data_IF_424947824631
#
_entry.id   IF_424947824631
#
_cell.length_a   1.000
_cell.length_b   1.000
_cell.length_c   1.000
_cell.angle_alpha   90.00
_cell.angle_beta   90.00
_cell.angle_gamma   90.00
#
_symmetry.space_group_name_H-M   'P 1'
#
loop_
_entity.id
_entity.type
_entity.pdbx_description
1 polymer ?
#
# COMPACT_ATOMS: atom_id res chain seq x y z
N UNK A 1 7.10 -2.33 1.24
CA UNK A 1 8.27 -1.54 2.21
C UNK A 1 8.73 -2.21 2.86
N UNK A 2 8.48 -3.43 3.67
CA UNK A 2 9.09 -3.54 4.46
C UNK A 2 10.30 -4.74 4.65
N UNK A 3 10.64 -4.86 3.09
CA UNK A 3 11.95 -5.66 2.52
C UNK A 3 12.94 -3.57 1.74
N UNK A 4 11.60 -2.69 1.52
CA UNK A 4 12.75 -1.11 1.81
C UNK A 4 13.57 -1.23 2.66
N UNK A 5 12.70 -1.26 3.94
CA UNK A 5 13.30 -0.92 5.08
C UNK A 5 14.40 -1.44 5.49
N UNK A 6 14.44 -3.06 5.35
CA UNK A 6 15.02 -3.93 5.98
C UNK A 6 16.31 -3.89 4.69
N UNK A 7 16.29 -3.74 2.84
CA UNK A 7 17.48 -3.21 2.60
C UNK A 7 18.12 -1.88 3.32
N UNK A 8 17.42 -0.55 3.81
CA UNK A 8 17.94 0.50 4.45
C UNK A 8 19.24 0.30 5.64
N UNK A 9 18.58 -0.57 6.61
CA UNK A 9 19.00 -0.80 7.72
C UNK A 9 20.29 -1.63 7.50
N UNK A 10 20.20 -2.58 6.59
CA UNK A 10 21.51 -3.19 5.91
C UNK A 10 22.76 -2.49 5.25
N UNK A 11 22.07 -1.91 4.44
CA UNK A 11 23.18 -0.74 4.13
C UNK A 11 23.85 0.28 5.37
N UNK A 12 22.79 0.46 6.02
CA UNK A 12 23.60 1.25 7.21
C UNK A 12 24.35 0.42 8.15
N UNK A 13 24.96 -0.95 8.03
CA UNK A 13 25.53 -1.37 8.54
C UNK A 13 24.63 -2.56 10.08
N UNK A 14 23.29 -2.41 9.39
CA UNK A 14 22.54 -3.30 10.76
C UNK A 14 22.80 -4.51 10.37
N UNK A 15 22.86 -5.61 11.20
CA UNK A 15 23.10 -6.67 11.27
C UNK A 15 21.41 -7.29 10.94
N UNK A 16 21.02 -7.50 9.90
CA UNK A 16 19.00 -7.05 9.74
C UNK A 16 18.85 -9.01 9.26
N UNK A 17 17.90 -9.55 10.03
CA UNK A 17 17.54 -11.24 9.32
C UNK A 17 16.23 -10.98 9.05
N UNK A 18 15.71 -11.02 7.51
CA UNK A 18 14.35 -11.06 7.41
C UNK A 18 14.17 -12.41 6.82
N UNK A 19 12.90 -13.07 7.83
CA UNK A 19 12.05 -14.06 8.12
C UNK A 19 10.91 -14.01 7.00
N UNK A 20 10.68 -14.97 6.14
CA UNK A 20 9.89 -14.93 5.00
C UNK A 20 9.51 -16.59 4.76
N UNK A 21 7.96 -16.33 4.28
CA UNK A 21 7.48 -17.46 4.03
C UNK A 21 7.28 -17.38 2.26
N UNK A 22 6.96 -16.52 2.07
CA UNK A 22 6.80 -16.72 0.30
C UNK A 22 7.70 -15.25 -0.02
N UNK A 23 8.65 -15.54 -0.70
CA UNK A 23 9.46 -14.27 -1.44
C UNK A 23 9.20 -14.25 -3.43
N UNK A 24 8.67 -13.13 -3.36
CA UNK A 24 8.91 -12.27 -4.72
C UNK A 24 9.70 -12.05 -5.56
N UNK A 25 10.62 -12.80 -6.10
CA UNK A 25 11.71 -12.53 -6.84
C UNK A 25 11.94 -11.11 -7.36
N UNK A 26 10.54 -10.50 -7.63
CA UNK A 26 10.54 -8.70 -7.86
C UNK A 26 11.77 -7.53 -7.55
N UNK A 27 11.88 -7.76 -5.84
CA UNK A 27 12.56 -7.57 -4.71
C UNK A 27 14.04 -7.72 -5.30
N UNK A 28 15.14 -6.82 -5.12
CA UNK A 28 16.05 -7.30 -4.66
C UNK A 28 16.65 -6.99 -3.69
N UNK A 29 17.05 -8.24 -2.51
CA UNK A 29 17.87 -7.87 -1.26
C UNK A 29 18.81 -7.50 -1.27
N UNK A 30 19.57 -6.59 -0.29
CA UNK A 30 20.60 -5.95 -0.40
C UNK A 30 21.80 -7.62 0.14
N UNK A 31 23.09 -7.13 -0.47
CA UNK A 31 24.02 -8.75 -0.04
C UNK A 31 24.21 -8.59 1.17
N UNK A 32 23.92 -7.56 2.13
CA UNK A 32 24.48 -8.00 3.35
C UNK A 32 23.21 -8.16 4.28
N UNK A 33 21.87 -8.56 3.29
CA UNK A 33 20.19 -8.94 3.76
C UNK A 33 20.42 -9.91 4.46
N UNK A 34 20.24 -10.67 5.46
CA UNK A 34 20.33 -12.30 5.66
C UNK A 34 18.76 -12.86 5.47
N UNK A 35 18.15 -13.55 4.49
CA UNK A 35 17.28 -14.33 4.44
C UNK A 35 16.90 -15.60 4.60
N UNK A 36 16.37 -15.75 5.45
CA UNK A 36 15.51 -17.40 5.79
C UNK A 36 14.37 -17.22 5.73
N UNK A 37 14.02 -18.43 5.09
CA UNK A 37 12.67 -18.92 4.33
C UNK A 37 12.19 -19.70 6.08
N UNK A 38 10.80 -19.52 6.53
CA UNK A 38 10.07 -19.94 7.21
C UNK A 38 9.98 -21.66 6.52
N UNK A 39 10.15 -22.55 7.39
CA UNK A 39 10.04 -23.90 6.82
C UNK A 39 8.31 -24.57 7.06
N UNK A 40 7.73 -23.99 7.66
CA UNK A 40 6.12 -24.32 7.05
C UNK A 40 5.53 -23.48 6.43
N UNK A 41 5.05 -23.83 5.01
CA UNK A 41 4.34 -22.61 4.13
C UNK A 41 3.22 -22.47 4.51
N UNK A 42 2.87 -21.71 5.38
CA UNK A 42 1.42 -21.46 5.75
C UNK A 42 1.48 -19.71 6.43
N UNK A 43 0.58 -19.07 6.61
CA UNK A 43 0.35 -18.38 7.21
C UNK A 43 -0.27 -18.67 9.17
N UNK A 44 -0.19 -19.52 9.77
CA UNK A 44 -0.72 -20.46 10.16
C UNK A 44 0.46 -20.87 11.29
N UNK A 45 1.18 -21.61 10.01
CA UNK A 45 2.82 -22.43 10.31
C UNK A 45 3.84 -20.57 10.24
N UNK A 46 3.72 -19.86 9.77
CA UNK A 46 4.83 -18.84 10.17
C UNK A 46 4.13 -18.26 11.62
N UNK A 47 3.26 -18.53 12.42
CA UNK A 47 2.64 -17.87 13.57
C UNK A 47 3.42 -18.91 14.48
N UNK A 48 3.26 -20.24 14.38
CA UNK A 48 3.95 -21.25 15.19
C UNK A 48 4.70 -21.19 15.31
N UNK A 49 5.51 -21.11 13.92
CA UNK A 49 7.26 -21.18 14.31
C UNK A 49 7.83 -20.29 14.97
N UNK A 50 7.00 -18.74 14.45
CA UNK A 50 7.94 -17.37 15.22
C UNK A 50 7.55 -17.60 16.79
N UNK A 51 6.61 -18.35 16.48
CA UNK A 51 6.29 -17.97 18.62
C UNK A 51 7.72 -19.13 19.21
N UNK A 52 7.13 -20.17 18.50
CA UNK A 52 8.51 -21.21 19.51
C UNK A 52 9.52 -20.78 19.17
N UNK A 53 10.33 -20.14 18.02
CA UNK A 53 11.66 -19.95 17.68
C UNK A 53 12.12 -18.40 18.93
N UNK A 54 13.55 -19.14 19.34
CA UNK A 54 14.16 -17.71 20.20
C UNK A 54 14.76 -17.50 19.17
N UNK A 55 14.79 -15.42 19.64
CA UNK A 55 15.39 -14.76 18.48
C UNK A 55 16.31 -13.92 19.36
N UNK A 56 17.72 -14.36 18.67
CA UNK A 56 18.87 -13.67 18.93
C UNK A 56 18.88 -12.41 18.19
N UNK A 57 18.58 -10.99 19.05
CA UNK A 57 18.49 -9.41 18.43
C UNK A 57 17.93 -8.92 19.52
N UNK A 58 18.74 -7.68 18.84
CA UNK A 58 18.52 -6.50 19.66
C UNK A 58 16.82 -5.88 19.84
N UNK A 59 16.05 -6.38 18.61
CA UNK A 59 14.74 -5.76 17.87
C UNK A 59 13.88 -6.99 17.44
N UNK A 60 12.72 -7.01 17.53
CA UNK A 60 12.20 -7.77 16.55
C UNK A 60 10.62 -6.75 15.77
N UNK A 61 10.75 -7.37 14.91
CA UNK A 61 9.70 -5.96 13.77
C UNK A 61 8.82 -7.21 13.29
N UNK A 62 7.49 -7.04 13.14
CA UNK A 62 6.46 -7.44 13.38
C UNK A 62 5.36 -6.81 12.26
N UNK A 63 5.13 -7.24 11.16
CA UNK A 63 3.84 -6.73 10.52
C UNK A 63 2.18 -7.16 10.62
N UNK A 64 2.76 -8.33 11.26
CA UNK A 64 0.95 -9.19 11.93
C UNK A 64 0.95 -8.73 13.06
N UNK A 65 -0.53 -8.62 13.96
CA UNK A 65 -1.18 -8.11 14.65
C UNK A 65 -0.92 -9.60 15.17
N UNK A 66 -1.20 -10.42 14.71
CA UNK A 66 -1.39 -12.10 15.65
C UNK A 66 0.16 -12.12 16.22
N UNK A 67 1.42 -11.95 15.06
CA UNK A 67 2.93 -12.29 15.65
C UNK A 67 3.18 -11.29 16.68
N UNK A 68 2.43 -9.76 16.52
CA UNK A 68 2.52 -8.98 18.08
C UNK A 68 2.31 -9.22 18.90
N UNK A 69 1.03 -10.36 18.93
CA UNK A 69 0.31 -10.79 20.18
C UNK A 69 0.83 -11.34 20.73
N UNK A 70 1.42 -12.73 20.25
CA UNK A 70 2.55 -14.16 20.56
C UNK A 70 3.68 -13.46 20.85
N UNK A 71 4.33 -12.80 20.19
CA UNK A 71 5.78 -12.49 20.51
C UNK A 71 6.24 -11.26 21.60
N UNK A 72 5.13 -10.34 22.09
CA UNK A 72 5.05 -9.57 23.13
C UNK A 72 5.18 -10.30 24.53
N UNK A 73 4.45 -11.77 24.71
CA UNK A 73 4.49 -12.18 25.88
C UNK A 73 5.92 -12.58 26.53
N UNK A 74 6.75 -12.32 25.19
CA UNK A 74 8.33 -13.06 25.55
C UNK A 74 9.28 -11.75 25.09
N UNK A 75 8.98 -11.37 24.44
CA UNK A 75 9.88 -10.08 23.90
C UNK A 75 9.25 -8.55 23.94
N UNK A 76 8.82 -8.18 25.21
CA UNK A 76 7.97 -6.86 24.38
C UNK A 76 8.90 -6.17 24.97
N UNK A 77 9.55 -6.14 25.52
CA UNK A 77 10.84 -4.38 25.64
C UNK A 77 12.17 -4.36 23.72
N UNK A 78 11.59 -5.79 23.17
CA UNK A 78 12.28 -4.91 22.10
C UNK A 78 11.35 -5.99 20.83
N UNK A 79 9.98 -5.75 21.15
CA UNK A 79 8.98 -5.99 19.98
C UNK A 79 8.34 -4.61 19.67
N UNK A 80 8.63 -4.53 18.63
CA UNK A 80 8.44 -3.13 17.57
C UNK A 80 6.72 -3.98 16.61
N UNK A 81 5.72 -3.42 16.69
CA UNK A 81 4.89 -3.67 15.77
C UNK A 81 4.85 -2.94 14.29
N UNK A 82 5.43 -3.01 13.22
CA UNK A 82 5.05 -2.25 11.72
C UNK A 82 3.70 -2.34 11.37
N UNK A 83 2.83 -1.70 11.60
CA UNK A 83 1.36 -1.52 11.13
C UNK A 83 1.18 -0.95 9.78
N UNK A 84 1.29 -1.97 8.52
CA UNK A 84 1.43 -1.66 7.41
C UNK A 84 -0.23 -1.14 6.67
N UNK A 85 -1.19 -1.58 7.72
CA UNK A 85 -2.17 -1.72 7.49
C UNK A 85 -3.22 -1.76 8.74
N UNK A 86 -4.86 -2.17 8.10
CA UNK A 86 -5.49 -2.58 10.17
C UNK A 86 -6.03 -3.90 9.37
N UNK A 87 -5.28 -4.69 9.67
CA UNK A 87 -5.48 -6.97 9.87
C UNK A 87 -7.23 -7.03 9.69
N UNK A 88 -8.02 -6.00 10.86
CA UNK A 88 -9.19 -6.51 10.58
C UNK A 88 -10.20 -6.55 8.96
N UNK A 89 -9.99 -4.91 8.55
CA UNK A 89 -10.53 -4.91 6.89
C UNK A 89 -10.18 -6.03 6.05
N UNK A 90 -9.04 -6.84 6.52
CA UNK A 90 -9.19 -7.68 5.21
C UNK A 90 -10.03 -8.49 5.71
N UNK A 91 -10.79 -9.12 6.54
CA UNK A 91 -11.86 -10.14 6.91
C UNK A 91 -13.05 -9.90 6.56
N UNK A 92 -13.89 -10.63 5.56
CA UNK A 92 -15.29 -10.31 5.37
C UNK A 92 -16.29 -10.94 7.03
N UNK A 93 -15.39 -12.09 7.27
CA UNK A 93 -16.13 -13.10 8.20
C UNK A 93 -16.13 -12.16 9.72
N UNK A 94 -17.09 -11.95 10.22
CA UNK A 94 -17.49 -11.75 11.81
C UNK A 94 -16.53 -11.72 12.81
N UNK A 95 -16.28 -13.12 12.43
CA UNK A 95 -15.54 -13.86 13.87
C UNK A 95 -14.19 -13.83 13.84
N UNK A 96 -13.67 -13.93 12.27
CA UNK A 96 -12.15 -13.05 12.40
C UNK A 96 -11.97 -12.09 12.30
N UNK A 97 -13.30 -11.23 12.06
CA UNK A 97 -12.61 -9.53 12.99
C UNK A 97 -12.60 -8.92 13.98
N UNK A 98 -13.62 -9.96 15.00
CA UNK A 98 -13.92 -9.72 16.75
C UNK A 98 -12.60 -10.28 17.24
N UNK A 99 -11.78 -11.80 16.77
CA UNK A 99 -10.69 -12.50 17.01
C UNK A 99 -9.81 -11.15 16.64
N UNK A 100 -9.53 -10.44 15.45
CA UNK A 100 -8.46 -9.49 15.26
C UNK A 100 -8.37 -8.27 15.92
N UNK A 101 -9.56 -7.71 16.59
CA UNK A 101 -9.65 -6.59 17.17
C UNK A 101 -9.43 -7.42 18.74
N UNK A 102 -9.43 -8.57 18.90
CA UNK A 102 -8.89 -9.16 20.11
C UNK A 102 -7.89 -8.78 20.15
N UNK A 103 -6.86 -9.53 19.29
CA UNK A 103 -5.46 -9.40 19.38
C UNK A 103 -4.95 -8.09 19.09
N UNK A 104 -5.68 -6.61 19.15
CA UNK A 104 -5.29 -5.52 18.57
C UNK A 104 -5.94 -5.01 20.56
N UNK A 105 -6.43 -5.52 20.51
CA UNK A 105 -6.67 -5.09 22.25
C UNK A 105 -5.82 -5.16 23.03
N UNK A 106 -5.24 -6.61 23.37
CA UNK A 106 -4.35 -7.28 23.83
C UNK A 106 -2.90 -6.76 23.67
N UNK A 107 -2.67 -6.92 22.50
CA UNK A 107 -1.02 -6.45 22.45
C UNK A 107 -0.83 -4.36 22.14
N UNK A 108 -1.79 -3.86 21.88
CA UNK A 108 -1.44 -2.45 21.78
C UNK A 108 -2.38 -1.63 23.18
N UNK A 109 -3.57 -2.33 23.62
CA UNK A 109 -3.87 -1.90 24.79
C UNK A 109 -3.45 -2.50 26.15
N UNK A 110 -3.30 -3.16 26.27
CA UNK A 110 -3.31 -4.09 27.65
C UNK A 110 -1.36 -4.70 27.76
N UNK A 111 -0.82 -5.11 26.60
CA UNK A 111 0.32 -5.00 26.67
C UNK A 111 1.26 -3.84 26.26
N UNK A 112 0.73 -2.73 25.87
CA UNK A 112 1.58 -1.63 25.14
C UNK A 112 2.45 -2.03 24.56
N UNK A 113 2.45 -3.00 23.39
CA UNK A 113 3.35 -3.02 22.17
C UNK A 113 3.38 -1.73 21.40
N UNK A 114 5.00 -0.99 21.46
CA UNK A 114 4.96 -0.24 20.56
C UNK A 114 4.98 -0.01 19.29
N UNK A 115 4.57 0.88 18.56
CA UNK A 115 3.75 0.62 17.17
C UNK A 115 4.42 1.70 16.49
N UNK A 116 4.67 0.72 15.01
CA UNK A 116 4.99 2.27 13.85
C UNK A 116 4.14 1.82 12.72
N UNK A 117 3.38 2.71 12.84
CA UNK A 117 2.50 3.31 11.84
C UNK A 117 2.96 3.75 10.38
N UNK A 118 2.29 3.70 9.29
CA UNK A 118 2.72 3.75 7.74
C UNK A 118 1.77 4.83 7.63
N UNK A 119 0.78 5.79 8.16
CA UNK A 119 0.58 6.73 7.74
C UNK A 119 -0.48 7.77 9.12
N UNK A 120 -0.13 8.92 8.84
CA UNK A 120 -1.31 9.56 10.55
C UNK A 120 -2.87 8.85 10.64
N UNK A 121 -3.42 9.02 9.74
CA UNK A 121 -4.62 8.15 9.48
C UNK A 121 -4.70 6.73 10.08
N UNK A 122 -3.72 5.88 10.03
CA UNK A 122 -3.71 4.38 10.49
C UNK A 122 -3.24 4.74 12.15
N UNK A 123 -2.22 5.64 12.33
CA UNK A 123 -1.59 5.98 13.74
C UNK A 123 -2.87 6.95 14.75
N UNK A 124 -3.59 7.65 13.71
CA UNK A 124 -4.73 7.91 14.55
C UNK A 124 -5.93 6.78 14.89
N UNK A 125 -6.23 6.27 14.22
CA UNK A 125 -6.70 5.29 14.47
C UNK A 125 -6.70 4.48 15.27
N UNK A 126 -5.66 3.95 15.21
CA UNK A 126 -5.03 2.93 16.33
C UNK A 126 -5.07 3.51 18.11
N UNK A 127 -4.42 4.80 18.13
CA UNK A 127 -4.83 5.56 19.38
C UNK A 127 -6.18 5.90 19.73
N UNK A 128 -6.94 6.12 19.06
CA UNK A 128 -8.42 6.10 19.55
C UNK A 128 -8.28 4.49 20.27
N UNK A 129 -8.78 3.91 19.13
CA UNK A 129 -9.67 2.50 18.92
C UNK A 129 -8.76 2.07 20.35
N UNK A 130 -7.44 1.96 20.44
CA UNK A 130 -6.42 0.70 21.23
C UNK A 130 -5.99 1.38 22.40
N UNK A 131 -5.53 2.96 22.07
CA UNK A 131 -5.02 3.65 23.45
C UNK A 131 -3.25 3.57 22.93
N UNK A 132 -3.22 2.98 21.65
CA UNK A 132 -1.34 2.68 21.38
C UNK A 132 -0.42 3.59 21.13
N UNK A 133 0.49 2.97 21.81
CA UNK A 133 1.83 3.79 21.58
C UNK A 133 1.93 3.86 20.45
N UNK A 134 1.95 4.56 19.28
CA UNK A 134 2.20 4.98 18.13
C UNK A 134 3.21 6.02 17.80
N UNK A 135 4.39 5.88 17.04
CA UNK A 135 5.04 6.01 16.21
C UNK A 135 4.96 6.28 14.64
N UNK A 136 4.34 7.43 13.82
CA UNK A 136 3.82 7.56 12.79
C UNK A 136 5.65 7.60 11.84
N UNK A 137 5.66 6.87 10.95
CA UNK A 137 6.35 6.89 9.44
C UNK A 137 5.65 6.90 8.38
N UNK A 138 5.35 8.31 7.90
CA UNK A 138 4.65 7.85 6.73
C UNK A 138 5.45 6.73 5.41
N UNK A 139 5.17 6.53 4.37
CA UNK A 139 5.78 5.49 3.65
C UNK A 139 6.08 7.05 2.26
N UNK A 140 6.91 6.41 1.91
CA UNK A 140 7.32 7.56 0.70
C UNK A 140 7.50 6.60 -0.76
N UNK A 141 7.49 7.25 -1.47
CA UNK A 141 7.82 6.74 -2.58
C UNK A 141 9.18 6.50 -3.81
N UNK A 142 9.55 5.92 -4.00
CA UNK A 142 11.19 5.89 -5.12
C UNK A 142 10.97 6.58 -6.01
N UNK A 143 11.39 7.88 -5.88
CA UNK A 143 11.39 9.14 -7.59
C UNK A 143 12.36 8.39 -8.26
N UNK A 144 13.45 7.95 -8.08
CA UNK A 144 13.82 7.53 -9.31
C UNK A 144 13.76 6.49 -9.92
N UNK A 145 12.75 6.03 -9.39
CA UNK A 145 11.95 4.61 -9.79
C UNK A 145 10.62 4.99 -10.70
N UNK A 146 10.02 6.05 -10.19
CA UNK A 146 8.52 6.58 -10.09
C UNK A 146 8.90 8.16 -11.05
N UNK A 147 8.61 8.39 -11.94
CA UNK A 147 8.88 9.45 -12.56
C UNK A 147 7.88 9.50 -13.84
N UNK A 148 7.64 11.18 -14.26
CA UNK A 148 6.81 11.04 -15.65
C UNK A 148 8.25 10.36 -16.81
N UNK A 149 7.65 9.04 -17.75
CA UNK A 149 8.15 8.41 -18.62
C UNK A 149 7.41 7.35 -19.69
N UNK A 150 6.49 8.49 -20.66
CA UNK A 150 5.83 7.59 -21.20
C UNK A 150 6.63 6.66 -21.83
N UNK A 151 5.66 5.71 -22.69
CA UNK A 151 5.94 4.84 -24.17
C UNK A 151 5.27 5.40 -24.70
N UNK A 152 5.97 5.73 -25.70
CA UNK A 152 5.29 6.44 -26.94
C UNK A 152 4.69 4.99 -27.79
N UNK A 153 5.04 3.63 -27.98
CA UNK A 153 3.90 2.65 -28.40
C UNK A 153 3.20 2.44 -27.57
N UNK A 154 2.58 2.66 -26.89
CA UNK A 154 1.63 2.95 -25.62
C UNK A 154 0.50 3.75 -26.21
N UNK A 155 1.02 5.28 -26.24
CA UNK A 155 0.72 5.98 -26.91
C UNK A 155 0.23 6.05 -28.06
N UNK A 156 0.73 5.51 -29.18
CA UNK A 156 0.37 5.41 -30.19
C UNK A 156 -0.54 4.50 -30.50
N UNK A 157 -0.50 3.23 -29.64
CA UNK A 157 -1.48 1.89 -29.77
C UNK A 157 -2.82 2.52 -29.03
N UNK A 158 -2.96 3.08 -27.89
CA UNK A 158 -4.42 3.58 -27.75
C UNK A 158 -4.61 4.44 -28.63
N UNK A 159 -4.50 5.34 -29.26
CA UNK A 159 -4.46 6.54 -30.33
C UNK A 159 -5.54 7.68 -29.78
N UNK A 160 -6.88 7.75 -30.40
CA UNK A 160 -7.23 8.48 -29.76
C UNK A 160 -8.40 8.51 -27.96
N UNK A 161 -7.68 7.14 -27.39
CA UNK A 161 -8.97 6.44 -26.81
C UNK A 161 -7.85 7.04 -25.15
N UNK A 162 -8.91 6.76 -24.41
CA UNK A 162 -8.43 7.01 -22.96
C UNK A 162 -8.24 6.02 -22.67
N UNK A 163 -6.77 5.95 -21.79
CA UNK A 163 -6.37 4.49 -20.83
C UNK A 163 -6.57 4.66 -19.51
N UNK A 164 -7.36 4.08 -18.86
CA UNK A 164 -7.99 3.76 -17.46
C UNK A 164 -7.17 2.72 -16.22
N UNK A 165 -6.35 3.51 -15.86
CA UNK A 165 -5.51 2.42 -15.23
C UNK A 165 -6.23 1.61 -14.15
N UNK A 166 -5.81 0.19 -13.63
CA UNK A 166 -6.67 -0.17 -12.92
C UNK A 166 -5.43 -1.24 -11.98
N UNK A 167 -5.29 -1.24 -10.59
CA UNK A 167 -4.61 -2.53 -10.26
C UNK A 167 -5.53 -3.70 -9.62
N UNK A 168 -5.24 -4.72 -10.30
CA UNK A 168 -5.84 -5.69 -10.19
C UNK A 168 -5.40 -6.98 -9.23
N UNK A 169 -6.18 -7.22 -7.71
CA UNK A 169 -5.88 -7.61 -7.28
C UNK A 169 -6.96 -8.97 -6.66
N UNK A 170 -6.99 -9.87 -6.21
CA UNK A 170 -8.05 -10.54 -5.58
C UNK A 170 -8.40 -9.85 -3.98
N UNK A 171 -7.96 -9.11 -3.53
CA UNK A 171 -7.96 -8.71 -2.37
C UNK A 171 -8.73 -7.70 -2.03
N UNK A 172 -9.93 -8.17 -1.54
CA UNK A 172 -11.20 -7.44 -1.24
C UNK A 172 -11.13 -6.26 -1.07
N UNK A 173 -9.90 -5.39 -0.34
CA UNK A 173 -9.59 -4.28 0.01
C UNK A 173 -9.07 -3.19 -1.24
N UNK A 174 -8.76 -3.80 -2.16
CA UNK A 174 -8.80 -2.78 -3.34
C UNK A 174 -9.34 -2.17 -4.10
N UNK A 175 -10.77 -3.45 -4.05
CA UNK A 175 -11.83 -2.57 -4.72
C UNK A 175 -12.63 -2.82 -5.98
N UNK A 176 -11.98 -3.57 -6.49
CA UNK A 176 -11.85 -4.14 -7.82
C UNK A 176 -13.18 -4.55 -8.66
N UNK A 177 -14.12 -5.03 -7.83
CA UNK A 177 -15.51 -5.07 -7.95
C UNK A 177 -16.53 -3.88 -7.97
N UNK A 178 -15.86 -3.39 -7.29
CA UNK A 178 -16.29 -1.62 -7.19
C UNK A 178 -15.56 -0.72 -8.46
N UNK A 179 -14.77 -1.23 -8.61
CA UNK A 179 -14.26 -0.52 -10.12
C UNK A 179 -15.32 -1.03 -11.25
N UNK A 180 -14.76 -2.58 -11.50
CA UNK A 180 -16.07 -3.00 -12.40
C UNK A 180 -17.60 -2.55 -13.04
N UNK A 181 -17.96 -2.20 -11.49
CA UNK A 181 -19.28 -1.94 -12.00
C UNK A 181 -19.67 -0.38 -12.04
N UNK A 182 -18.45 0.51 -11.83
CA UNK A 182 -18.70 1.68 -11.94
C UNK A 182 -17.89 1.80 -13.22
N UNK A 183 -17.69 0.61 -13.77
CA UNK A 183 -17.39 1.37 -14.91
C UNK A 183 -18.20 0.47 -16.45
N UNK A 184 -18.87 -0.69 -15.79
CA UNK A 184 -19.81 -1.03 -16.92
C UNK A 184 -20.95 -0.35 -16.54
N UNK A 185 -21.10 0.80 -15.76
CA UNK A 185 -22.35 1.52 -15.91
C UNK A 185 -21.90 3.00 -16.17
N UNK A 186 -20.73 3.06 -16.97
CA UNK A 186 -20.36 4.76 -17.78
C UNK A 186 -21.30 4.69 -18.71
N UNK A 187 -21.57 6.15 -18.92
CA UNK A 187 -22.67 6.55 -20.27
C UNK A 187 -22.03 5.97 -21.69
N UNK A 188 -22.83 5.36 -22.42
CA UNK A 188 -22.20 5.28 -23.80
C UNK A 188 -21.50 5.57 -24.14
N UNK A 189 -21.18 6.84 -24.24
CA UNK A 189 -20.47 8.08 -24.94
C UNK A 189 -19.05 7.68 -24.81
N UNK A 190 -18.54 6.60 -23.53
CA UNK A 190 -17.54 6.11 -22.99
C UNK A 190 -17.10 5.04 -23.60
N UNK A 191 -17.91 4.26 -24.09
CA UNK A 191 -17.46 2.54 -23.81
C UNK A 191 -16.57 2.40 -25.30
N UNK A 192 -16.17 3.43 -26.21
CA UNK A 192 -15.34 3.01 -27.02
C UNK A 192 -14.20 4.10 -27.22
N UNK A 193 -14.65 5.10 -26.12
CA UNK A 193 -13.36 6.28 -26.57
C UNK A 193 -12.32 5.65 -25.34
N UNK A 194 -12.37 4.47 -24.31
CA UNK A 194 -11.98 4.40 -23.27
C UNK A 194 -11.10 2.84 -23.80
N UNK A 195 -10.37 2.86 -23.13
CA UNK A 195 -9.84 1.03 -22.60
C UNK A 195 -8.89 1.20 -21.41
N UNK A 196 -9.29 -0.13 -20.62
CA UNK A 196 -9.12 -0.66 -19.43
C UNK A 196 -7.76 -0.84 -19.32
N UNK A 197 -6.92 -0.23 -18.60
CA UNK A 197 -5.75 -0.91 -18.68
C UNK A 197 -4.80 -1.86 -17.41
N UNK A 198 -4.74 -2.72 -17.49
CA UNK A 198 -5.36 -3.50 -15.97
C UNK A 198 -3.55 -4.26 -15.78
N UNK A 199 -2.41 -3.94 -14.34
CA UNK A 199 -1.85 -4.17 -13.87
C UNK A 199 -1.99 -4.90 -12.60
N UNK A 200 -1.46 -6.28 -12.49
CA UNK A 200 -2.05 -7.39 -11.77
C UNK A 200 -2.22 -8.69 -12.02
N UNK A 201 -3.52 -9.23 -11.52
CA UNK A 201 -4.03 -10.10 -12.02
C UNK A 201 -4.92 -10.01 -13.05
N UNK A 202 -5.21 -10.75 -14.20
CA UNK A 202 -5.68 -11.13 -15.19
C UNK A 202 -7.35 -10.80 -15.18
N UNK A 203 -7.93 -9.39 -15.72
CA UNK A 203 -8.99 -9.56 -15.67
C UNK A 203 -9.57 -9.95 -16.80
N UNK A 204 -10.67 -11.34 -17.18
CA UNK A 204 -11.27 -11.17 -19.00
C UNK A 204 -12.31 -10.37 -19.32
N UNK A 205 -11.69 -10.47 -20.61
CA UNK A 205 -12.76 -9.23 -21.43
C UNK A 205 -14.00 -8.97 -21.00
N UNK A 206 -14.98 -10.49 -21.21
CA UNK A 206 -16.15 -10.61 -20.41
C UNK A 206 -16.99 -9.86 -19.80
N UNK A 207 -16.08 -9.32 -18.38
CA UNK A 207 -16.44 -8.75 -17.38
C UNK A 207 -16.67 -7.12 -17.92
N UNK A 208 -15.72 -6.50 -18.18
CA UNK A 208 -16.20 -5.05 -18.79
C UNK A 208 -16.51 -5.00 -20.16
N UNK A 209 -17.34 -3.95 -20.33
CA UNK A 209 -17.89 -3.84 -21.82
C UNK A 209 -16.56 -2.81 -22.47
N UNK A 210 -15.82 -1.60 -21.97
CA UNK A 210 -14.50 -1.13 -22.83
C UNK A 210 -13.54 -2.18 -22.52
N UNK A 211 -12.73 -2.00 -24.07
CA UNK A 211 -11.57 -3.25 -24.48
C UNK A 211 -10.50 -2.84 -23.09
N UNK A 212 -9.82 -4.35 -23.24
CA UNK A 212 -8.76 -4.69 -21.83
C UNK A 212 -7.58 -5.12 -22.33
N UNK A 213 -6.78 -4.50 -21.08
CA UNK A 213 -5.49 -4.78 -22.18
C UNK A 213 -4.37 -5.14 -20.32
N UNK A 214 -4.80 -6.06 -20.35
CA UNK A 214 -3.91 -7.01 -19.41
C UNK A 214 -2.42 -6.81 -19.17
N UNK A 215 -1.33 -6.45 -18.61
CA UNK A 215 0.20 -6.32 -18.49
C UNK A 215 0.46 -7.43 -17.18
N UNK A 216 -0.48 -7.89 -16.64
CA UNK A 216 -0.05 -8.95 -15.87
C UNK A 216 0.75 -8.42 -14.64
N UNK A 217 1.60 -9.13 -13.67
CA UNK A 217 2.70 -8.39 -12.90
C UNK A 217 3.92 -8.23 -13.02
N UNK A 218 4.19 -6.79 -13.38
CA UNK A 218 5.40 -6.16 -14.06
C UNK A 218 6.46 -5.71 -12.99
N UNK A 219 7.81 -5.56 -13.86
CA UNK A 219 8.67 -4.91 -13.03
C UNK A 219 9.26 -2.87 -12.78
N UNK A 220 9.21 -2.83 -12.32
CA UNK A 220 9.09 -1.28 -11.58
C UNK A 220 9.17 0.03 -13.11
N UNK A 221 10.36 -0.15 -13.63
CA UNK A 221 10.48 0.37 -15.00
C UNK A 221 9.13 0.44 -15.99
N UNK A 222 8.78 -1.22 -16.65
CA UNK A 222 7.50 -1.16 -17.15
C UNK A 222 5.84 -0.41 -16.71
N UNK A 223 5.92 -0.65 -15.16
CA UNK A 223 5.07 -0.46 -14.37
C UNK A 223 5.00 1.39 -14.43
N UNK A 224 6.33 1.75 -14.68
CA UNK A 224 6.27 3.37 -14.83
C UNK A 224 5.81 3.66 -16.21
N UNK A 225 6.66 3.28 -17.16
CA UNK A 225 6.29 3.59 -18.60
C UNK A 225 4.68 3.61 -18.56
N UNK A 226 4.01 2.38 -17.96
CA UNK A 226 2.83 1.95 -18.40
C UNK A 226 1.85 3.13 -17.36
N UNK A 227 1.99 3.74 -16.02
CA UNK A 227 1.33 4.74 -15.40
C UNK A 227 1.66 5.96 -16.38
N UNK A 228 2.50 6.47 -16.43
CA UNK A 228 3.03 7.69 -17.07
C UNK A 228 2.09 7.53 -18.56
N UNK A 229 1.72 6.36 -19.19
CA UNK A 229 0.97 6.90 -20.58
C UNK A 229 -0.04 6.45 -20.03
N UNK A 230 -0.86 6.01 -18.80
CA UNK A 230 -2.24 6.16 -18.83
C UNK A 230 -2.82 7.53 -18.75
N UNK A 231 -4.14 7.71 -18.46
CA UNK A 231 -5.24 8.93 -18.73
C UNK A 231 -5.39 9.58 -17.02
N UNK A 232 -5.62 8.00 -16.47
CA UNK A 232 -6.12 8.20 -15.37
C UNK A 232 -5.78 7.00 -14.55
N UNK A 233 -5.12 7.16 -13.12
CA UNK A 233 -5.16 6.07 -12.44
C UNK A 233 -7.14 5.79 -11.81
N UNK A 234 -7.47 4.80 -11.55
CA UNK A 234 -8.81 4.51 -10.83
C UNK A 234 -8.36 3.55 -9.75
N UNK A 235 -8.47 3.80 -8.36
CA UNK A 235 -8.44 3.06 -7.68
C UNK A 235 -9.63 2.99 -6.57
N UNK A 236 -10.48 2.52 -6.45
CA UNK A 236 -11.67 2.65 -5.99
C UNK A 236 -11.57 1.68 -4.78
N UNK A 237 -10.45 2.16 -3.92
CA UNK A 237 -9.72 1.21 -2.67
C UNK A 237 -11.09 1.30 -1.11
N UNK A 238 -11.20 0.21 -0.86
CA UNK A 238 -12.06 0.12 0.48
C UNK A 238 -10.77 0.81 1.43
N UNK A 239 -9.86 -0.23 1.67
CA UNK A 239 -8.77 0.48 3.12
C UNK A 239 -7.32 0.40 2.76
N UNK A 240 -6.81 1.33 3.21
CA UNK A 240 -5.16 1.52 2.71
C UNK A 240 -4.52 1.42 4.09
N UNK A 241 -3.35 1.25 4.48
CA UNK A 241 -2.92 1.75 5.26
C UNK A 241 -1.91 3.06 4.93
N UNK A 242 -1.44 3.00 3.85
CA UNK A 242 -0.73 4.07 3.13
C UNK A 242 -1.54 4.42 2.08
N UNK A 243 -1.61 3.55 1.08
CA UNK A 243 -1.61 4.12 -0.24
C UNK A 243 -0.65 4.43 -1.79
N UNK A 244 0.53 2.96 -1.63
CA UNK A 244 1.12 3.31 -2.35
C UNK A 244 1.27 3.12 -3.59
N UNK A 245 0.14 2.59 -4.33
CA UNK A 245 0.00 2.48 -5.79
C UNK A 245 -0.21 3.75 -6.25
N UNK A 246 -1.57 4.76 -5.86
CA UNK A 246 -1.85 6.07 -5.48
C UNK A 246 -0.89 7.13 -6.01
N UNK A 247 0.21 7.00 -4.93
CA UNK A 247 1.17 7.81 -4.92
C UNK A 247 2.51 7.86 -5.87
N UNK A 248 2.55 6.30 -6.39
CA UNK A 248 3.34 5.65 -7.07
C UNK A 248 2.61 6.08 -8.71
N UNK A 249 1.30 6.33 -8.89
CA UNK A 249 0.55 7.05 -10.25
C UNK A 249 1.03 8.73 -9.88
N UNK A 250 0.95 9.19 -8.93
CA UNK A 250 0.99 10.66 -8.58
C UNK A 250 2.50 11.31 -8.91
N UNK A 251 3.27 9.98 -8.80
CA UNK A 251 5.01 10.64 -9.06
C UNK A 251 5.49 10.40 -10.62
N UNK A 252 4.35 9.40 -11.59
CA UNK A 252 4.35 9.59 -12.68
C UNK A 252 3.54 10.22 -13.47
N UNK A 253 2.69 11.45 -12.91
CA UNK A 253 2.20 12.45 -13.79
C UNK A 253 0.79 12.17 -13.76
N UNK A 254 0.64 10.93 -13.48
CA UNK A 254 -1.11 9.98 -13.75
C UNK A 254 -1.55 10.57 -12.79
N UNK A 255 -2.89 11.68 -13.11
CA UNK A 255 -4.12 11.92 -12.27
C UNK A 255 -4.73 10.60 -11.87
N UNK A 256 -5.47 10.71 -10.39
CA UNK A 256 -6.06 9.86 -9.58
C UNK A 256 -7.20 9.97 -9.11
N UNK A 257 -8.36 9.35 -9.48
CA UNK A 257 -9.58 8.86 -8.79
C UNK A 257 -9.67 8.18 -7.85
N UNK A 258 -10.01 7.82 -6.84
CA UNK A 258 -9.81 7.22 -5.51
C UNK A 258 -10.75 7.63 -3.83
N UNK A 259 -10.29 7.13 -3.04
CA UNK A 259 -11.65 6.91 -2.04
C UNK A 259 -10.86 8.08 -1.08
N UNK A 260 -11.49 8.50 -0.15
CA UNK A 260 -10.50 8.57 1.54
C UNK A 260 -9.92 7.70 2.10
N UNK A 261 -10.02 6.76 1.77
CA UNK A 261 -9.27 5.53 2.25
C UNK A 261 -7.57 5.90 2.25
N UNK A 262 -7.52 6.25 0.93
CA UNK A 262 -5.78 6.66 0.51
C UNK A 262 -5.82 8.39 1.35
N UNK A 263 -4.50 8.00 2.40
CA UNK A 263 -4.20 9.28 3.65
C UNK A 263 -3.85 10.43 3.07
N UNK A 264 -3.18 10.47 1.91
CA UNK A 264 -2.75 11.93 1.54
C UNK A 264 -3.67 12.10 0.27
N UNK A 265 -4.65 11.93 0.40
CA UNK A 265 -5.12 12.19 -1.11
C UNK A 265 -6.45 13.24 -0.32
N UNK A 266 -6.26 15.09 -0.99
CA UNK A 266 -7.28 15.95 -0.96
C UNK A 266 -8.17 15.95 -2.19
N UNK A 267 -10.07 15.81 -2.15
CA UNK A 267 -10.56 15.85 -3.46
C UNK A 267 -10.58 17.40 -4.03
N UNK A 268 -10.28 17.21 -5.44
CA UNK A 268 -10.12 18.83 -6.05
C UNK A 268 -8.96 19.21 -6.11
N UNK A 269 -8.04 18.66 -5.05
CA UNK A 269 -6.23 19.72 -4.87
C UNK A 269 -5.15 19.00 -5.64
N UNK A 270 -5.67 17.51 -5.02
CA UNK A 270 -4.30 16.78 -5.50
C UNK A 270 -5.01 15.19 -6.35
N UNK A 271 -6.44 14.80 -5.68
CA UNK A 271 -6.87 13.39 -6.81
C UNK A 271 -8.42 14.42 -6.48
N UNK A 272 -9.11 13.19 -7.12
CA UNK A 272 -10.68 12.93 -7.54
C UNK A 272 -10.98 11.89 -6.38
N UNK A 273 -12.14 12.15 -4.91
CA UNK A 273 -11.87 11.69 -3.74
C UNK A 273 -13.30 11.22 -3.82
N UNK A 274 -13.78 10.06 -4.38
CA UNK A 274 -15.52 9.32 -3.76
C UNK A 274 -15.42 9.01 -2.60
N UNK A 275 -16.51 8.45 -2.52
CA UNK A 275 -16.95 7.57 -1.29
C UNK A 275 -16.80 6.55 -1.51
N UNK A 276 -16.14 5.77 -0.20
CA UNK A 276 -16.12 4.44 -0.45
C UNK A 276 -17.56 3.02 -0.30
N UNK A 277 -16.96 2.44 -1.36
CA UNK A 277 -18.59 1.93 -1.57
C UNK A 277 -19.60 2.20 -2.01
N UNK A 278 -19.60 3.22 -3.08
CA UNK A 278 -20.40 3.97 -3.52
C UNK A 278 -20.06 4.28 -5.01
N UNK A 279 -20.33 3.74 -5.81
CA UNK A 279 -19.68 3.12 -7.61
C UNK A 279 -19.94 4.19 -8.56
N UNK A 280 -21.53 4.75 -8.08
CA UNK A 280 -22.16 5.96 -8.35
C UNK A 280 -21.22 7.00 -8.94
N UNK A 281 -20.94 7.39 -7.33
CA UNK A 281 -19.98 8.96 -7.00
C UNK A 281 -18.68 8.63 -7.81
N UNK A 282 -17.94 7.51 -7.87
CA UNK A 282 -16.77 7.06 -8.32
C UNK A 282 -16.99 6.98 -9.61
N UNK A 283 -17.52 6.40 -10.10
CA UNK A 283 -18.03 6.96 -11.85
C UNK A 283 -18.34 7.95 -12.15
N UNK A 284 -19.29 9.01 -11.50
CA UNK A 284 -18.88 10.53 -11.78
C UNK A 284 -18.05 11.45 -11.66
N UNK A 285 -17.52 10.98 -10.64
CA UNK A 285 -15.75 11.29 -10.61
C UNK A 285 -14.95 10.82 -12.05
N UNK A 286 -14.60 9.32 -12.24
CA UNK A 286 -14.02 9.13 -13.70
C UNK A 286 -14.49 10.05 -14.27
N UNK A 287 -16.43 9.66 -14.97
CA UNK A 287 -16.43 10.96 -15.87
C UNK A 287 -16.18 11.89 -16.32
N UNK A 288 -16.06 12.49 -14.94
CA UNK A 288 -15.62 14.28 -15.06
C UNK A 288 -14.19 14.27 -15.39
N UNK A 289 -13.54 13.59 -15.16
CA UNK A 289 -11.48 13.69 -15.47
C UNK A 289 -11.15 13.14 -16.83
N UNK A 290 -12.28 12.33 -17.00
CA UNK A 290 -11.98 11.49 -18.54
C UNK A 290 -12.90 12.90 -19.84
N UNK A 291 -13.31 13.57 -18.96
CA UNK A 291 -14.30 14.70 -20.13
C UNK A 291 -13.04 16.14 -20.17
N UNK A 292 -12.78 15.97 -18.46
CA UNK A 292 -12.13 17.67 -18.15
C UNK A 292 -10.42 17.71 -18.26
N UNK A 293 -9.59 17.89 -19.60
CA UNK A 293 -8.74 18.02 -19.44
C UNK A 293 -7.63 18.92 -18.90
N UNK A 294 -8.79 19.81 -18.39
CA UNK A 294 -7.83 21.68 -17.40
C UNK A 294 -7.87 20.62 -16.19
N UNK A 295 -8.85 19.56 -15.73
CA UNK A 295 -9.04 19.08 -14.34
C UNK A 295 -7.50 18.11 -14.43
N UNK A 296 -7.64 17.09 -15.37
CA UNK A 296 -6.49 16.27 -15.70
C UNK A 296 -4.92 16.86 -15.47
N UNK A 297 -4.52 18.17 -16.47
CA UNK A 297 -3.33 18.53 -16.01
C UNK A 297 -2.81 19.74 -14.62
N UNK A 298 -3.98 19.74 -14.16
CA UNK A 298 -4.00 19.95 -12.89
C UNK A 298 -3.63 19.47 -11.36
N UNK A 299 -4.46 18.21 -11.28
CA UNK A 299 -4.59 17.72 -11.32
C UNK A 299 -2.84 16.50 -11.02
N UNK A 300 -2.91 16.02 -12.03
CA UNK A 300 -1.89 15.63 -12.19
C UNK A 300 -0.13 16.49 -11.55
N UNK A 301 -0.32 17.57 -11.96
CA UNK A 301 0.56 18.63 -11.37
C UNK A 301 0.71 18.72 -9.77
N UNK A 302 -0.58 18.64 -9.68
CA UNK A 302 -0.73 18.75 -7.66
C UNK A 302 -0.16 17.72 -7.24
N UNK A 303 -0.22 16.19 -8.29
CA UNK A 303 0.23 14.83 -7.81
C UNK A 303 1.43 14.76 -7.49
N UNK A 304 2.49 15.12 -8.63
CA UNK A 304 3.54 15.75 -8.95
C UNK A 304 4.43 16.54 -7.69
N UNK A 305 3.54 17.22 -7.16
CA UNK A 305 4.53 18.55 -6.07
C UNK A 305 3.69 17.50 -4.49
N UNK A 306 3.29 16.69 -4.51
CA UNK A 306 2.69 15.96 -3.11
C UNK A 306 3.67 15.02 -3.12
N UNK A 307 4.25 14.34 -3.83
CA UNK A 307 4.67 13.29 -4.49
C UNK A 307 6.17 13.84 -2.89
N UNK A 308 6.72 15.25 -3.49
CA UNK A 308 8.03 15.74 -2.53
C UNK A 308 8.11 15.74 -1.06
N UNK A 309 6.94 15.46 -0.52
CA UNK A 309 6.64 15.18 0.99
C UNK A 309 6.58 13.93 1.48
N UNK A 310 6.72 13.20 0.28
CA UNK A 310 6.53 12.02 0.43
C UNK A 310 8.18 10.78 -0.16
N UNK A 311 9.14 11.29 -0.01
CA UNK A 311 9.67 10.55 -0.13
C UNK A 311 10.36 9.31 0.21
N UNK A 312 10.85 8.33 -0.41
CA UNK A 312 11.35 7.19 0.44
C UNK A 312 12.88 7.01 0.92
N UNK A 313 13.53 7.86 0.91
CA UNK A 313 14.67 7.74 1.40
C UNK A 313 14.64 8.68 3.15
N UNK A 314 13.93 9.56 2.71
CA UNK A 314 13.47 10.23 4.21
C UNK A 314 12.59 9.49 5.33
N UNK A 315 11.87 8.66 4.05
CA UNK A 315 10.98 7.59 5.35
C UNK A 315 11.89 6.44 5.75
N UNK A 316 12.64 6.30 4.89
CA UNK A 316 13.66 5.20 5.48
C UNK A 316 14.19 5.64 6.75
N UNK A 317 15.37 6.91 7.12
CA UNK A 317 15.90 7.63 7.76
C UNK A 317 14.99 7.93 8.89
N UNK A 318 13.41 8.08 8.61
CA UNK A 318 12.44 8.52 9.91
C UNK A 318 12.30 7.24 10.40
N UNK A 319 11.99 5.73 9.73
CA UNK A 319 12.12 4.76 10.17
C UNK A 319 13.33 3.59 11.28
N UNK A 320 14.26 4.06 10.90
CA UNK A 320 15.47 4.23 11.57
C UNK A 320 15.19 4.83 12.95
N UNK A 321 15.31 6.02 12.82
CA UNK A 321 15.21 7.04 13.96
C UNK A 321 14.11 6.55 14.81
N UNK A 322 12.73 6.27 14.47
CA UNK A 322 11.83 5.60 15.39
C UNK A 322 11.97 4.54 16.10
N UNK A 323 13.03 3.24 15.42
CA UNK A 323 13.33 2.16 15.71
C UNK A 323 14.36 2.55 17.37
N UNK A 324 15.37 3.45 16.72
CA UNK A 324 16.16 3.39 17.70
C UNK A 324 15.65 4.51 19.20
N UNK A 325 14.80 5.78 19.06
CA UNK A 325 14.10 5.93 20.13
C UNK A 325 13.31 5.10 20.45
N UNK A 326 12.26 4.03 19.90
CA UNK A 326 11.58 3.48 20.64
C UNK A 326 12.54 2.42 21.72
N UNK A 327 13.69 2.27 21.04
CA UNK A 327 14.57 1.61 22.03
C UNK A 327 15.05 1.91 23.22
N UNK A 328 15.40 3.00 23.09
CA UNK A 328 16.56 4.46 23.90
C UNK A 328 14.77 4.19 25.43
N UNK A 329 14.03 4.52 24.80
CA UNK A 329 12.36 4.70 25.87
C UNK A 329 12.34 3.21 26.55
N UNK A 330 12.82 1.84 25.86
CA UNK A 330 12.34 0.80 26.34
C UNK A 330 13.62 0.16 27.19
N UNK A 331 14.99 0.60 27.14
CA UNK A 331 16.14 0.48 28.17
C UNK A 331 16.14 1.57 29.58
N UNK A 332 15.27 3.07 29.62
CA UNK A 332 15.26 3.82 30.46
C UNK A 332 14.38 2.87 31.49
N UNK A 333 13.25 2.25 31.20
CA UNK A 333 11.95 1.54 32.31
C UNK A 333 12.64 -0.20 32.80
N UNK A 334 13.92 -0.19 32.27
CA UNK A 334 14.90 -1.40 33.07
C UNK A 334 15.42 -0.78 34.41
#
# INVERSE_FOLDING_TARGET
MAIEYANYLAEKGHEVVLWYNTFKTVFKPHPKLKLIKIPIPSKLGTIIYATLKRFNSNVIIVDIIALASLLSLRNRSRLIFFAQGYDESYYKNPFKKLLTKTLYIFSLKLLNVKTIAVSNQLSQMLKEQYNADVTTVENGVDSESFYPDQDEYLIRNKGSRKAVLLLSRSDYTKGLDIAIKALNTLSDEWKDKIEIWICGEEVKQEILKPKIINFGWIGKDKLRNIISSADVLFYPTRHEGFGLFPLEAMACGCPVVTTKAVSYVKDEENALVGRVENENNLKEKLERILSDRQLRDKLSNNGLNIVKEYDLNESKKKFEKAIREIMLSNSELK
#
